data_IF_396767995215
#
_entry.id   IF_396767995215
#
_cell.length_a   1.000
_cell.length_b   1.000
_cell.length_c   1.000
_cell.angle_alpha   90.00
_cell.angle_beta   90.00
_cell.angle_gamma   90.00
#
_symmetry.space_group_name_H-M   'P 1'
#
loop_
_entity.id
_entity.type
_entity.pdbx_description
1 polymer ?
#
# COMPACT_ATOMS: atom_id res chain seq x y z
N UNK A 1 14.09 -8.98 5.30
CA UNK A 1 15.33 -9.12 6.11
C UNK A 1 16.19 -10.12 5.40
N UNK A 2 16.99 -10.18 6.51
CA UNK A 2 18.39 -11.32 6.29
C UNK A 2 18.65 -11.81 7.05
N UNK A 3 19.49 -13.41 6.84
CA UNK A 3 20.52 -13.74 8.17
C UNK A 3 21.56 -14.40 7.86
N UNK A 4 22.60 -14.25 8.84
CA UNK A 4 23.97 -14.76 8.01
C UNK A 4 24.32 -15.56 8.92
N UNK A 5 25.12 -16.75 8.19
CA UNK A 5 26.28 -17.96 8.82
C UNK A 5 27.61 -17.70 8.61
N UNK A 6 28.46 -17.23 9.01
CA UNK A 6 30.15 -17.14 8.74
C UNK A 6 31.03 -17.76 9.27
N UNK A 7 31.90 -18.59 9.15
CA UNK A 7 32.60 -19.48 9.56
C UNK A 7 33.91 -18.55 10.06
N UNK A 8 34.90 -17.39 10.33
CA UNK A 8 35.14 -15.73 10.14
C UNK A 8 35.17 -15.24 8.98
N UNK A 9 36.03 -14.07 9.26
CA UNK A 9 36.51 -13.23 8.50
C UNK A 9 37.21 -13.20 6.99
N UNK A 10 37.81 -14.43 7.30
CA UNK A 10 38.65 -14.83 6.04
C UNK A 10 38.13 -16.50 5.49
N UNK A 11 37.45 -16.44 6.23
CA UNK A 11 36.60 -17.87 5.40
C UNK A 11 35.24 -17.58 4.87
N UNK A 12 34.46 -18.27 4.55
CA UNK A 12 33.25 -17.95 3.79
C UNK A 12 31.79 -17.95 4.35
N UNK A 13 31.12 -17.48 3.58
CA UNK A 13 29.56 -17.06 4.70
C UNK A 13 28.41 -16.92 3.56
N UNK A 14 27.62 -17.50 4.35
CA UNK A 14 25.79 -17.72 3.45
C UNK A 14 24.57 -16.89 4.40
N UNK A 15 24.48 -16.19 3.58
CA UNK A 15 23.22 -15.00 4.23
C UNK A 15 22.05 -15.90 3.48
N UNK A 16 20.95 -15.95 4.39
CA UNK A 16 19.41 -16.44 3.85
C UNK A 16 18.68 -14.92 3.77
N UNK A 17 18.32 -14.45 2.32
CA UNK A 17 17.57 -13.62 2.12
C UNK A 17 16.28 -14.24 3.01
N UNK A 18 15.03 -13.42 3.29
CA UNK A 18 13.46 -13.51 3.44
C UNK A 18 13.03 -12.52 3.03
N UNK A 19 11.60 -12.26 2.18
CA UNK A 19 10.52 -11.73 1.69
C UNK A 19 10.02 -10.92 3.32
N UNK A 20 9.07 -12.26 4.21
CA UNK A 20 7.76 -11.77 4.53
C UNK A 20 8.54 -12.94 6.40
N UNK A 21 9.23 -14.13 5.87
CA UNK A 21 9.02 -14.72 7.09
C UNK A 21 10.43 -14.07 7.62
N UNK A 22 10.43 -13.93 9.26
CA UNK A 22 11.23 -13.13 10.40
C UNK A 22 11.28 -14.18 11.30
N UNK A 23 11.18 -15.79 11.53
CA UNK A 23 11.67 -16.58 12.70
C UNK A 23 12.89 -17.23 12.40
N UNK A 24 14.03 -17.11 12.88
CA UNK A 24 15.34 -17.45 12.48
C UNK A 24 15.35 -18.60 13.77
N UNK A 25 16.34 -19.42 13.53
CA UNK A 25 17.17 -19.84 14.90
C UNK A 25 18.36 -20.99 14.38
N UNK A 26 19.44 -20.81 15.06
CA UNK A 26 20.89 -21.38 15.30
C UNK A 26 20.80 -22.38 16.30
N UNK A 27 20.47 -24.06 15.52
CA UNK A 27 20.27 -24.94 16.49
C UNK A 27 21.88 -25.48 16.71
N UNK A 28 22.96 -25.05 15.67
CA UNK A 28 24.36 -25.72 15.47
C UNK A 28 25.20 -24.42 15.37
N UNK A 29 26.52 -25.10 15.11
CA UNK A 29 27.53 -23.95 14.47
C UNK A 29 27.30 -23.60 12.93
N UNK A 30 26.52 -24.70 12.44
CA UNK A 30 27.07 -24.46 10.97
C UNK A 30 25.48 -24.87 10.48
N UNK A 31 24.54 -24.59 10.97
CA UNK A 31 23.48 -24.99 10.96
C UNK A 31 22.17 -23.43 11.08
N UNK A 32 21.73 -22.54 10.26
CA UNK A 32 20.98 -21.65 10.26
C UNK A 32 19.57 -22.06 9.63
N UNK A 33 18.61 -21.86 10.23
CA UNK A 33 17.21 -22.23 10.03
C UNK A 33 16.00 -21.11 9.87
N UNK A 34 15.38 -20.94 8.70
CA UNK A 34 14.49 -20.17 8.51
C UNK A 34 12.94 -20.54 8.52
N UNK A 35 12.50 -20.19 10.08
CA UNK A 35 10.71 -20.66 10.03
C UNK A 35 9.94 -20.34 8.69
N UNK A 36 9.60 -21.38 8.01
CA UNK A 36 8.76 -20.85 6.78
C UNK A 36 7.27 -20.53 6.93
N UNK A 37 6.67 -21.42 8.25
CA UNK A 37 5.47 -20.77 9.04
C UNK A 37 5.24 -22.22 9.99
N UNK A 38 4.35 -20.98 11.21
CA UNK A 38 3.99 -21.66 12.47
C UNK A 38 2.95 -21.39 12.67
N UNK A 39 1.66 -22.36 12.39
CA UNK A 39 0.72 -22.48 12.93
C UNK A 39 0.14 -23.34 14.59
N UNK A 40 0.16 -22.58 15.40
CA UNK A 40 -0.25 -23.06 16.99
C UNK A 40 -0.85 -24.04 16.74
N UNK A 41 -0.50 -25.33 17.86
CA UNK A 41 -1.56 -26.27 17.53
C UNK A 41 -3.05 -25.63 18.49
N UNK A 42 -3.35 -25.21 18.92
CA UNK A 42 -4.27 -24.43 19.88
C UNK A 42 -4.33 -22.96 20.14
N UNK A 43 -6.04 -23.18 19.62
CA UNK A 43 -6.19 -21.13 20.26
C UNK A 43 -5.85 -20.47 21.54
N UNK A 44 -5.17 -19.43 21.61
CA UNK A 44 -5.52 -18.26 22.18
C UNK A 44 -6.92 -17.27 23.13
N UNK A 45 -6.87 -17.49 21.55
CA UNK A 45 -8.29 -16.72 20.61
C UNK A 45 -9.08 -17.32 19.77
N UNK A 46 -10.00 -16.95 19.73
CA UNK A 46 -10.94 -18.12 18.40
C UNK A 46 -10.59 -17.76 17.49
N UNK A 47 -10.50 -19.41 16.42
CA UNK A 47 -9.76 -19.66 15.66
C UNK A 47 -8.52 -19.01 15.04
N UNK A 48 -7.78 -19.18 16.22
CA UNK A 48 -6.08 -18.36 16.00
C UNK A 48 -5.28 -19.66 15.25
N UNK A 49 -5.43 -21.19 15.97
CA UNK A 49 -5.36 -22.29 15.56
C UNK A 49 -5.54 -22.57 13.92
N UNK A 50 -6.14 -21.28 13.03
CA UNK A 50 -6.09 -21.73 11.74
C UNK A 50 -6.09 -20.46 10.70
N UNK A 51 -5.64 -19.78 11.35
CA UNK A 51 -4.91 -18.24 11.04
C UNK A 51 -4.19 -17.76 9.95
N UNK A 52 -3.48 -19.03 9.61
CA UNK A 52 -1.90 -19.29 8.86
C UNK A 52 -2.93 -20.15 7.98
N UNK A 53 -4.25 -20.94 7.64
CA UNK A 53 -4.33 -21.82 6.95
C UNK A 53 -5.00 -20.90 5.58
N UNK A 54 -4.89 -21.89 4.94
CA UNK A 54 -5.10 -21.09 3.62
C UNK A 54 -3.66 -20.82 2.01
N UNK A 55 -3.78 -20.41 1.33
CA UNK A 55 -2.62 -20.13 0.42
C UNK A 55 -1.77 -19.07 1.05
N UNK A 56 -0.52 -20.02 1.32
CA UNK A 56 0.79 -19.17 1.64
C UNK A 56 2.04 -18.93 0.56
N UNK A 57 2.18 -17.63 -0.04
CA UNK A 57 3.37 -17.51 -0.73
C UNK A 57 4.50 -16.72 -0.12
N UNK A 58 5.46 -17.25 -0.15
CA UNK A 58 6.72 -16.62 0.20
C UNK A 58 8.22 -17.14 -0.51
N UNK A 59 9.22 -16.11 -0.58
CA UNK A 59 10.33 -15.87 -1.06
C UNK A 59 11.10 -15.85 0.01
N UNK A 60 12.87 -16.61 -0.15
CA UNK A 60 13.48 -16.96 -0.05
C UNK A 60 14.99 -17.04 -0.60
N UNK A 61 15.80 -16.60 -0.65
CA UNK A 61 17.36 -16.65 -1.31
C UNK A 61 18.66 -17.09 -0.31
N UNK A 62 19.27 -17.58 -1.06
CA UNK A 62 20.44 -17.72 -0.34
C UNK A 62 21.62 -16.87 -0.92
N UNK A 63 22.19 -16.55 -0.66
CA UNK A 63 23.91 -15.48 -1.01
C UNK A 63 25.05 -16.13 -0.31
N UNK A 64 26.24 -16.33 -1.13
CA UNK A 64 27.06 -16.57 -0.60
C UNK A 64 28.30 -15.73 -0.98
N UNK A 65 29.48 -15.80 0.03
CA UNK A 65 30.12 -14.64 -0.10
C UNK A 65 31.68 -15.02 0.64
N UNK A 66 32.27 -14.22 0.19
CA UNK A 66 33.86 -14.18 1.21
C UNK A 66 34.11 -13.49 2.18
N UNK A 67 34.58 -14.28 3.12
CA UNK A 67 34.59 -13.82 4.71
C UNK A 67 33.50 -13.38 5.21
N UNK A 68 33.13 -12.25 6.11
CA UNK A 68 31.58 -11.62 6.37
C UNK A 68 30.86 -10.72 5.45
N UNK A 69 29.51 -11.39 6.21
CA UNK A 69 28.29 -10.54 5.76
C UNK A 69 28.76 -8.70 5.32
N UNK A 70 29.50 -8.09 5.60
CA UNK A 70 29.40 -7.00 4.90
C UNK A 70 30.34 -7.07 3.26
N UNK A 71 30.95 -8.62 2.86
CA UNK A 71 30.82 -8.26 1.38
C UNK A 71 29.74 -8.27 0.61
N UNK A 72 28.92 -7.95 0.78
CA UNK A 72 28.03 -7.64 -0.08
C UNK A 72 26.24 -7.91 0.30
N UNK A 73 26.43 -8.92 1.53
CA UNK A 73 25.00 -9.31 2.06
C UNK A 73 24.30 -8.28 2.28
N UNK A 74 24.16 -7.15 2.64
CA UNK A 74 23.33 -5.80 2.77
C UNK A 74 22.84 -5.36 1.18
N UNK A 75 23.17 -5.40 0.20
CA UNK A 75 23.18 -4.72 -0.73
C UNK A 75 22.38 -5.58 -1.70
N UNK A 76 22.95 -7.14 -1.80
CA UNK A 76 22.01 -8.25 -2.46
C UNK A 76 20.63 -8.63 -1.70
N UNK A 77 20.69 -8.21 -0.34
CA UNK A 77 19.21 -8.57 0.35
C UNK A 77 18.22 -7.42 -0.03
N UNK A 78 19.04 -6.07 0.07
CA UNK A 78 18.08 -4.86 0.01
C UNK A 78 17.34 -5.28 -2.00
N UNK A 79 17.92 -5.50 -2.81
CA UNK A 79 17.72 -5.63 -3.95
C UNK A 79 16.74 -6.93 -4.51
N UNK A 80 16.64 -8.17 -3.30
CA UNK A 80 16.07 -9.15 -3.15
C UNK A 80 14.52 -8.53 -2.46
N UNK A 81 14.48 -7.49 -1.64
CA UNK A 81 13.48 -7.05 -1.46
C UNK A 81 12.82 -5.66 -2.12
N UNK A 82 13.27 -5.34 -3.24
CA UNK A 82 13.26 -4.28 -3.77
C UNK A 82 12.85 -4.69 -5.28
N UNK A 83 11.74 -5.33 -5.77
CA UNK A 83 11.38 -5.68 -7.00
C UNK A 83 11.50 -4.42 -7.98
N UNK A 84 11.59 -4.42 -9.07
CA UNK A 84 11.45 -3.45 -10.08
C UNK A 84 10.66 -3.69 -10.91
N UNK A 85 10.11 -2.11 -10.84
CA UNK A 85 8.68 -1.93 -11.77
C UNK A 85 8.51 -1.35 -13.07
N UNK A 86 8.03 -1.63 -13.99
CA UNK A 86 8.40 -2.12 -15.52
C UNK A 86 7.28 -0.99 -15.77
N UNK A 87 6.97 -0.24 -16.52
CA UNK A 87 5.45 0.42 -17.02
C UNK A 87 5.93 0.34 -18.50
N UNK A 88 4.30 0.45 -19.22
CA UNK A 88 4.53 0.78 -20.43
C UNK A 88 3.81 2.27 -20.89
N UNK A 89 4.95 2.78 -21.62
CA UNK A 89 4.20 4.52 -21.79
C UNK A 89 4.76 4.65 -23.00
N UNK A 90 3.43 5.28 -24.10
CA UNK A 90 3.86 6.15 -25.06
C UNK A 90 5.04 6.73 -25.43
N UNK A 91 5.43 6.66 -26.64
CA UNK A 91 6.42 7.90 -26.75
C UNK A 91 5.87 9.59 -26.53
N UNK A 92 6.64 9.74 -25.81
CA UNK A 92 6.66 11.48 -25.90
C UNK A 92 8.02 12.22 -25.62
N UNK A 93 8.23 13.24 -25.92
CA UNK A 93 9.23 14.39 -25.84
C UNK A 93 9.04 14.80 -24.25
N UNK A 94 10.81 14.45 -23.85
CA UNK A 94 10.48 14.69 -22.09
C UNK A 94 12.05 15.37 -21.58
N UNK A 95 12.24 15.93 -20.44
CA UNK A 95 13.37 16.66 -20.72
C UNK A 95 14.24 15.70 -20.18
N UNK A 96 13.72 15.09 -19.30
CA UNK A 96 14.66 13.79 -18.26
C UNK A 96 15.56 12.76 -18.76
N UNK A 97 15.43 12.84 -20.74
CA UNK A 97 16.02 12.09 -21.49
C UNK A 97 15.82 10.13 -21.19
N UNK A 98 16.93 9.27 -21.19
CA UNK A 98 16.25 7.97 -21.28
C UNK A 98 17.00 7.08 -20.05
N UNK A 99 17.69 8.22 -19.16
CA UNK A 99 17.97 7.84 -17.78
C UNK A 99 17.67 8.87 -17.34
N UNK A 100 17.38 8.46 -16.03
CA UNK A 100 17.12 9.49 -15.02
C UNK A 100 17.71 8.97 -13.59
N UNK A 101 18.34 9.71 -12.86
CA UNK A 101 18.89 9.70 -11.03
C UNK A 101 18.17 10.54 -10.10
N UNK A 102 17.34 10.26 -9.81
CA UNK A 102 17.03 10.89 -8.51
C UNK A 102 17.65 11.55 -7.17
N UNK A 103 18.10 10.17 -6.38
CA UNK A 103 19.21 10.41 -5.51
C UNK A 103 20.21 9.38 -5.43
N UNK A 104 21.32 9.96 -5.10
CA UNK A 104 22.63 8.50 -4.78
C UNK A 104 23.06 9.27 -3.83
N UNK A 105 24.08 8.40 -2.59
CA UNK A 105 24.97 8.43 -1.69
C UNK A 105 26.45 7.81 -2.65
N UNK A 106 27.21 8.56 -2.07
CA UNK A 106 28.50 8.17 -2.11
C UNK A 106 29.64 6.90 -1.52
N UNK A 107 28.86 6.50 -0.82
CA UNK A 107 28.97 4.79 -0.22
C UNK A 107 27.91 4.35 -0.06
N UNK A 108 28.28 3.28 -0.73
CA UNK A 108 26.67 1.97 -0.61
C UNK A 108 26.55 1.51 0.62
N UNK A 109 27.72 1.65 1.55
CA UNK A 109 27.49 1.01 2.96
C UNK A 109 26.56 1.92 3.76
N UNK A 110 26.11 2.93 3.50
CA UNK A 110 25.52 4.43 4.15
C UNK A 110 24.10 3.96 2.86
N UNK A 111 23.45 3.46 3.60
CA UNK A 111 21.82 3.03 2.82
C UNK A 111 20.39 4.27 3.07
N UNK A 112 20.33 4.54 1.90
CA UNK A 112 19.03 5.31 2.12
C UNK A 112 18.13 4.52 2.41
N UNK A 113 17.39 5.33 3.39
CA UNK A 113 15.80 4.81 4.04
C UNK A 113 14.47 5.44 4.11
N UNK A 114 14.91 6.76 3.40
CA UNK A 114 13.81 7.22 2.70
C UNK A 114 14.10 8.20 2.20
N UNK A 115 13.51 8.74 0.74
CA UNK A 115 13.54 9.90 0.66
C UNK A 115 12.04 10.53 0.15
N UNK A 116 11.17 11.63 0.90
CA UNK A 116 10.01 11.83 1.16
C UNK A 116 9.76 13.53 1.07
N UNK A 117 8.58 13.42 0.65
CA UNK A 117 8.32 15.46 1.20
C UNK A 117 8.25 15.37 2.32
N UNK A 118 8.40 16.75 3.01
CA UNK A 118 8.05 16.64 4.36
C UNK A 118 6.89 16.37 4.82
N UNK A 119 6.34 16.08 5.62
CA UNK A 119 5.02 16.24 6.61
C UNK A 119 4.47 17.88 6.38
N UNK A 120 5.08 18.76 6.26
CA UNK A 120 4.55 20.35 6.27
C UNK A 120 5.95 21.05 5.35
N UNK A 121 5.54 22.04 4.64
CA UNK A 121 6.03 22.72 3.29
C UNK A 121 6.63 21.95 2.21
N UNK A 122 7.61 22.49 1.99
CA UNK A 122 8.10 21.94 0.29
C UNK A 122 9.20 21.56 0.28
N UNK A 123 10.16 21.04 1.64
CA UNK A 123 11.25 20.22 1.90
C UNK A 123 11.37 19.06 1.37
N UNK A 124 12.48 18.35 1.21
CA UNK A 124 12.72 16.80 1.04
C UNK A 124 13.39 16.57 2.00
N UNK A 125 12.63 15.41 2.75
CA UNK A 125 13.01 14.41 3.89
C UNK A 125 13.96 13.08 3.41
N UNK A 126 15.14 12.97 3.79
CA UNK A 126 15.93 12.05 3.14
C UNK A 126 16.58 11.56 4.54
N UNK A 127 16.31 10.11 5.01
CA UNK A 127 17.02 9.81 6.31
C UNK A 127 18.25 8.10 5.80
N UNK A 128 18.73 8.26 6.38
CA UNK A 128 19.87 7.40 6.06
C UNK A 128 20.28 6.57 7.28
N UNK A 129 21.06 5.57 6.65
CA UNK A 129 22.00 5.17 8.27
C UNK A 129 23.17 4.12 8.24
N UNK A 130 24.03 3.97 8.35
CA UNK A 130 25.11 2.90 8.67
C UNK A 130 25.54 1.46 8.74
N UNK A 131 25.29 1.12 7.38
CA UNK A 131 25.04 -0.73 7.13
C UNK A 131 26.13 -1.74 7.89
N UNK A 132 27.13 -1.24 8.32
CA UNK A 132 28.47 -2.28 8.50
C UNK A 132 28.51 -2.51 9.88
N UNK A 133 28.35 -1.49 10.75
CA UNK A 133 28.72 -1.23 11.90
C UNK A 133 29.90 -0.26 11.51
N UNK A 134 30.62 0.19 10.88
CA UNK A 134 31.92 1.42 10.66
C UNK A 134 31.59 2.90 10.36
N UNK A 135 32.60 3.18 11.39
CA UNK A 135 32.19 4.85 11.08
C UNK A 135 32.35 5.42 9.46
N UNK A 136 31.59 6.24 8.95
CA UNK A 136 32.25 6.89 7.60
C UNK A 136 32.25 8.33 7.94
N UNK A 137 32.89 8.77 7.02
CA UNK A 137 33.50 9.97 6.97
C UNK A 137 33.32 10.95 5.58
N UNK A 138 32.92 11.94 5.50
CA UNK A 138 32.62 12.99 3.94
C UNK A 138 31.82 12.16 3.55
N UNK A 139 30.89 11.69 3.69
CA UNK A 139 29.38 10.74 2.79
C UNK A 139 28.91 12.03 2.05
N UNK A 140 28.69 11.80 0.86
CA UNK A 140 28.50 12.99 -0.06
C UNK A 140 26.40 12.32 -0.83
N UNK A 141 26.10 12.68 -0.84
CA UNK A 141 24.40 12.80 -0.94
C UNK A 141 24.18 14.00 -1.99
N UNK A 142 23.66 13.23 -3.27
CA UNK A 142 23.18 14.02 -4.21
C UNK A 142 21.45 13.72 -4.73
N UNK A 143 21.17 14.75 -4.45
CA UNK A 143 19.50 14.70 -4.85
C UNK A 143 19.36 15.74 -6.49
N UNK A 144 18.95 15.21 -7.30
CA UNK A 144 18.93 15.27 -8.79
C UNK A 144 18.10 16.84 -9.09
N UNK A 145 18.91 17.91 -9.57
CA UNK A 145 19.29 19.55 -9.52
C UNK A 145 20.14 20.24 -8.52
N UNK A 146 20.35 19.71 -7.42
CA UNK A 146 21.19 20.05 -6.18
C UNK A 146 20.62 20.98 -5.74
N UNK A 147 21.22 20.63 -4.61
CA UNK A 147 20.93 20.81 -3.08
C UNK A 147 20.91 22.20 -2.45
N UNK A 148 20.40 23.26 -2.49
CA UNK A 148 20.54 24.51 -2.06
C UNK A 148 20.44 24.92 -0.36
N UNK A 149 20.36 23.98 0.52
CA UNK A 149 20.46 23.85 2.03
C UNK A 149 19.97 23.13 2.89
N UNK A 150 20.37 22.51 3.57
CA UNK A 150 20.62 20.97 4.58
C UNK A 150 20.30 21.40 6.05
N UNK A 151 19.38 21.15 6.75
CA UNK A 151 19.46 20.72 7.91
C UNK A 151 19.51 19.29 8.76
N UNK A 152 19.67 19.08 9.62
CA UNK A 152 19.66 18.02 10.13
C UNK A 152 18.34 18.03 11.42
N UNK A 153 17.76 16.71 11.67
CA UNK A 153 15.87 16.80 11.50
C UNK A 153 16.25 15.11 12.69
N UNK A 154 15.15 15.10 13.57
CA UNK A 154 14.81 14.02 14.10
C UNK A 154 14.23 13.42 13.30
N UNK A 155 13.81 11.88 13.77
CA UNK A 155 12.66 11.38 13.03
C UNK A 155 11.44 11.86 12.44
N UNK A 156 11.22 12.80 13.85
CA UNK A 156 9.92 13.90 13.63
C UNK A 156 9.74 15.02 12.71
N UNK A 157 10.76 15.33 12.22
CA UNK A 157 11.02 16.47 10.94
C UNK A 157 11.46 17.98 12.08
N UNK A 158 11.70 17.58 13.89
CA UNK A 158 12.10 18.68 13.84
C UNK A 158 13.42 18.91 14.08
N UNK A 159 13.66 20.15 13.90
CA UNK A 159 15.00 20.51 13.85
C UNK A 159 16.06 20.25 14.68
N UNK A 160 17.07 19.14 14.38
CA UNK A 160 18.02 19.07 15.26
C UNK A 160 19.45 19.69 15.22
N UNK A 161 19.93 20.15 13.80
CA UNK A 161 21.41 21.13 13.68
C UNK A 161 21.28 21.43 12.35
N UNK A 162 22.51 22.40 12.37
CA UNK A 162 22.89 22.66 10.79
C UNK A 162 23.20 21.25 9.95
N UNK A 163 23.52 21.39 8.23
CA UNK A 163 24.08 20.20 7.80
C UNK A 163 25.00 21.40 6.90
N UNK A 164 25.89 20.80 6.58
CA UNK A 164 26.69 20.89 5.59
C UNK A 164 26.60 21.00 4.11
N UNK A 165 26.11 21.58 3.00
CA UNK A 165 26.07 21.88 1.69
C UNK A 165 27.19 22.20 0.84
N UNK A 166 28.08 21.21 0.25
CA UNK A 166 29.14 21.59 -1.06
C UNK A 166 29.10 21.45 -2.23
N UNK A 167 28.97 22.11 -2.95
CA UNK A 167 28.73 22.26 -4.72
C UNK A 167 27.38 21.43 -4.57
N UNK A 168 26.35 21.49 -4.34
CA UNK A 168 24.90 21.50 -4.59
C UNK A 168 24.48 20.07 -3.15
N UNK A 169 26.16 19.58 -2.76
CA UNK A 169 25.40 17.87 -2.53
C UNK A 169 25.92 18.46 -0.80
N UNK A 170 24.79 17.14 0.09
CA UNK A 170 24.82 17.11 1.35
C UNK A 170 25.51 16.48 1.70
N UNK A 171 27.13 16.94 2.57
CA UNK A 171 27.97 16.20 3.23
C UNK A 171 27.85 16.10 4.87
N UNK A 172 28.38 15.30 5.04
CA UNK A 172 28.05 14.19 6.66
C UNK A 172 29.02 12.98 6.58
N UNK A 173 29.56 12.97 8.09
CA UNK A 173 29.86 11.83 8.94
C UNK A 173 28.73 11.07 9.58
N UNK A 174 28.94 9.83 9.72
CA UNK A 174 28.01 9.40 10.71
C UNK A 174 28.16 8.23 10.93
N UNK A 175 28.36 8.01 12.39
CA UNK A 175 28.71 6.73 13.27
C UNK A 175 28.53 5.35 12.82
N UNK A 176 28.79 4.25 13.93
CA UNK A 176 28.65 2.77 13.71
C UNK A 176 27.03 2.83 13.94
N UNK A 177 26.15 2.21 13.07
CA UNK A 177 25.07 2.20 12.88
C UNK A 177 24.03 3.14 12.74
N UNK A 178 24.45 4.62 13.21
CA UNK A 178 23.79 5.40 13.43
C UNK A 178 22.96 6.14 12.45
N UNK A 179 21.59 6.45 12.64
CA UNK A 179 20.36 6.96 11.80
C UNK A 179 21.04 8.36 11.72
N UNK A 180 20.60 8.92 10.64
CA UNK A 180 20.34 10.15 10.19
C UNK A 180 19.46 10.66 9.41
N UNK A 181 18.82 12.23 9.54
CA UNK A 181 17.83 12.35 8.79
C UNK A 181 17.98 14.20 8.60
N UNK A 182 17.62 14.21 7.40
CA UNK A 182 18.19 15.55 6.66
C UNK A 182 16.87 16.38 6.37
N UNK A 183 16.38 17.04 6.44
CA UNK A 183 15.55 18.13 5.41
C UNK A 183 16.32 18.67 4.46
N UNK A 184 16.08 18.75 3.24
CA UNK A 184 17.17 19.61 2.46
C UNK A 184 15.61 20.49 1.00
N UNK A 185 16.27 21.43 1.27
CA UNK A 185 15.47 22.87 0.05
C UNK A 185 16.66 22.12 -1.32
N UNK A 186 15.61 21.76 -2.55
CA UNK A 186 16.50 21.75 -3.28
C UNK A 186 15.93 22.97 -4.31
N UNK A 187 17.43 23.04 -5.27
CA UNK A 187 17.00 23.89 -6.20
C UNK A 187 15.70 23.35 -7.64
N UNK A 188 15.20 24.70 -7.67
CA UNK A 188 14.35 25.04 -8.82
C UNK A 188 14.58 24.49 -10.19
N UNK A 189 13.75 23.32 -10.91
CA UNK A 189 14.01 23.09 -12.27
C UNK A 189 13.17 23.77 -13.12
N UNK A 190 14.07 24.52 -13.89
CA UNK A 190 13.70 25.56 -15.24
C UNK A 190 12.52 24.58 -16.01
N UNK A 191 13.20 23.49 -16.04
CA UNK A 191 12.28 22.28 -16.87
C UNK A 191 10.70 21.66 -16.55
N UNK A 192 10.21 21.99 -16.78
CA UNK A 192 9.09 21.74 -16.34
C UNK A 192 8.08 20.98 -17.66
N UNK A 193 7.96 19.61 -17.25
CA UNK A 193 7.09 18.70 -18.38
C UNK A 193 5.80 19.55 -18.01
N UNK A 194 5.31 19.03 -19.76
CA UNK A 194 4.01 19.67 -19.93
C UNK A 194 3.27 19.04 -18.92
N UNK A 195 2.57 19.91 -18.13
CA UNK A 195 1.68 19.03 -17.16
C UNK A 195 0.02 19.50 -17.68
N UNK A 196 0.23 19.05 -19.24
CA UNK A 196 -1.18 18.85 -19.46
C UNK A 196 -2.61 17.77 -18.51
N UNK A 197 -2.56 17.83 -16.92
CA UNK A 197 -3.07 17.53 -16.18
C UNK A 197 -4.53 17.10 -16.73
N UNK A 198 -5.00 15.93 -16.23
CA UNK A 198 -6.47 15.28 -16.36
C UNK A 198 -7.26 16.60 -15.75
N UNK A 199 -7.94 17.16 -17.10
CA UNK A 199 -9.24 17.94 -16.43
C UNK A 199 -10.50 17.53 -16.08
N UNK A 200 -10.77 18.08 -15.15
CA UNK A 200 -12.18 17.84 -14.70
C UNK A 200 -13.30 17.92 -15.21
N UNK A 201 -14.27 16.83 -15.75
CA UNK A 201 -15.46 16.41 -16.46
C UNK A 201 -16.63 16.47 -16.33
N UNK A 202 -17.50 17.52 -16.33
CA UNK A 202 -18.57 18.00 -16.11
C UNK A 202 -19.68 16.84 -16.36
N UNK A 203 -20.54 16.38 -15.38
CA UNK A 203 -21.58 14.87 -15.38
C UNK A 203 -22.86 15.45 -15.32
N UNK A 204 -23.78 15.10 -16.56
CA UNK A 204 -25.27 15.26 -15.96
C UNK A 204 -25.48 14.28 -14.57
N UNK A 205 -25.70 14.78 -13.53
CA UNK A 205 -25.48 14.16 -12.50
C UNK A 205 -27.34 14.08 -12.71
N UNK A 206 -27.74 12.91 -12.32
CA UNK A 206 -29.17 12.00 -12.00
C UNK A 206 -29.69 11.45 -10.73
N UNK A 207 -28.74 11.32 -10.04
CA UNK A 207 -29.20 10.64 -8.80
C UNK A 207 -28.46 11.60 -7.47
N UNK A 208 -29.26 11.30 -6.72
CA UNK A 208 -28.84 12.07 -5.44
C UNK A 208 -28.27 10.94 -4.56
N UNK A 209 -26.72 10.83 -4.31
CA UNK A 209 -26.43 9.73 -3.32
C UNK A 209 -25.49 9.79 -2.17
N UNK A 210 -25.66 11.03 -2.04
CA UNK A 210 -25.87 11.78 -0.64
C UNK A 210 -27.16 11.85 0.36
N UNK A 211 -26.62 11.71 2.08
CA UNK A 211 -27.69 11.85 2.37
C UNK A 211 -26.80 12.70 3.78
N UNK A 212 -27.37 13.29 5.00
CA UNK A 212 -26.67 13.96 6.30
C UNK A 212 -27.56 13.36 7.59
N UNK A 213 -27.15 13.61 8.62
CA UNK A 213 -27.46 13.29 9.75
C UNK A 213 -28.79 13.53 10.26
N UNK A 214 -29.13 14.77 9.59
CA UNK A 214 -30.18 15.85 10.19
C UNK A 214 -31.20 15.50 8.59
N UNK A 215 -31.19 14.83 7.84
CA UNK A 215 -31.78 14.32 6.88
C UNK A 215 -31.48 12.85 6.30
N UNK A 216 -31.48 12.01 7.13
CA UNK A 216 -30.87 10.87 6.17
C UNK A 216 -31.12 9.97 5.57
N UNK A 217 -32.69 10.10 4.83
CA UNK A 217 -33.14 9.19 3.92
C UNK A 217 -33.52 10.70 2.63
N UNK A 218 -32.53 11.28 2.32
CA UNK A 218 -32.26 12.11 1.13
C UNK A 218 -31.61 11.35 -0.21
N UNK A 219 -30.70 11.22 0.12
CA UNK A 219 -30.30 10.47 -1.15
C UNK A 219 -30.14 8.52 -1.04
N UNK A 220 -30.01 8.12 -1.79
CA UNK A 220 -30.00 6.50 -2.25
C UNK A 220 -29.15 5.80 -3.10
N UNK A 221 -28.32 5.23 -2.78
CA UNK A 221 -27.79 4.58 -3.70
C UNK A 221 -28.92 3.44 -4.26
N UNK A 222 -28.22 2.25 -5.38
CA UNK A 222 -29.09 1.36 -6.22
C UNK A 222 -28.89 -0.04 -4.85
N UNK A 223 -27.81 0.15 -3.73
CA UNK A 223 -27.81 -0.70 -2.54
C UNK A 223 -28.85 -0.29 -1.63
N UNK A 224 -29.40 0.67 -1.46
CA UNK A 224 -30.45 0.75 -0.79
C UNK A 224 -29.86 2.06 0.48
N UNK A 225 -28.71 2.68 0.75
CA UNK A 225 -28.19 3.24 1.75
C UNK A 225 -27.28 4.83 0.62
N UNK A 226 -27.08 5.63 1.68
CA UNK A 226 -26.21 7.34 0.97
C UNK A 226 -25.41 6.82 1.33
N UNK A 227 -24.40 8.26 0.78
CA UNK A 227 -22.94 8.39 1.38
C UNK A 227 -23.16 9.21 2.46
N UNK A 228 -22.66 9.19 3.49
CA UNK A 228 -22.43 10.34 4.34
C UNK A 228 -21.71 11.67 3.65
N UNK A 229 -22.90 12.86 3.10
CA UNK A 229 -22.38 14.01 2.62
C UNK A 229 -21.10 14.64 3.39
N UNK A 230 -20.90 14.71 4.40
CA UNK A 230 -19.24 15.35 5.08
C UNK A 230 -18.46 14.71 4.89
N UNK A 231 -18.53 13.25 4.28
CA UNK A 231 -17.36 12.63 3.85
C UNK A 231 -16.81 13.03 2.26
N UNK A 232 -17.77 13.00 1.73
CA UNK A 232 -17.66 13.32 -0.15
C UNK A 232 -17.00 14.52 0.14
N UNK A 233 -15.71 14.61 -0.22
CA UNK A 233 -14.92 15.82 -0.79
C UNK A 233 -15.24 16.50 -1.92
N UNK A 234 -15.56 18.14 -2.06
CA UNK A 234 -15.75 18.76 -2.97
C UNK A 234 -14.42 18.48 -4.28
N UNK A 235 -13.11 17.83 -3.88
CA UNK A 235 -12.35 17.38 -4.95
C UNK A 235 -11.51 16.31 -4.27
N UNK A 236 -10.76 15.51 -5.00
CA UNK A 236 -9.85 14.66 -4.57
C UNK A 236 -9.03 14.09 -5.44
N UNK A 237 -7.21 14.34 -5.23
CA UNK A 237 -6.83 13.86 -6.08
C UNK A 237 -6.31 12.24 -5.87
N UNK A 238 -6.58 11.46 -7.23
CA UNK A 238 -6.25 10.02 -7.09
C UNK A 238 -5.08 9.55 -8.04
N UNK A 239 -3.53 9.48 -8.05
CA UNK A 239 -2.90 9.08 -8.31
C UNK A 239 -2.34 9.84 -9.67
N UNK A 240 -2.55 10.97 -9.33
CA UNK A 240 -2.33 12.74 -10.28
C UNK A 240 -3.71 13.01 -11.01
N UNK A 241 -4.99 12.23 -10.71
CA UNK A 241 -6.12 12.55 -11.03
C UNK A 241 -6.90 13.56 -10.52
N UNK A 242 -7.03 14.43 -10.65
CA UNK A 242 -7.82 15.47 -9.64
C UNK A 242 -9.30 15.25 -10.37
N UNK A 243 -10.39 14.86 -9.29
CA UNK A 243 -11.87 14.73 -9.41
C UNK A 243 -12.58 16.01 -8.91
N UNK A 244 -13.54 16.11 -9.27
CA UNK A 244 -14.53 16.79 -8.60
C UNK A 244 -15.78 16.42 -8.62
N UNK A 245 -16.35 16.47 -7.57
CA UNK A 245 -17.42 15.80 -6.94
C UNK A 245 -18.82 16.47 -7.27
N UNK A 246 -19.97 16.26 -6.97
CA UNK A 246 -20.85 16.99 -7.02
C UNK A 246 -21.20 17.45 -5.74
N UNK A 247 -22.53 18.34 -6.18
CA UNK A 247 -22.76 19.51 -4.85
C UNK A 247 -23.57 18.25 -3.83
N UNK A 248 -23.09 18.74 -2.48
CA UNK A 248 -24.15 17.97 -1.24
C UNK A 248 -25.14 18.46 -0.76
N UNK A 249 -25.86 19.42 -1.49
CA UNK A 249 -26.72 19.99 -0.73
C UNK A 249 -27.94 19.36 -0.82
N UNK A 250 -29.22 19.24 0.14
CA UNK A 250 -29.88 18.39 -0.10
C UNK A 250 -30.74 18.11 -0.90
N UNK A 251 -31.16 17.08 -2.14
CA UNK A 251 -32.06 16.90 -3.22
C UNK A 251 -31.17 16.42 -4.38
N UNK A 252 -30.11 17.42 -4.55
CA UNK A 252 -29.56 18.12 -5.86
C UNK A 252 -28.53 16.44 -5.80
N UNK A 253 -28.71 16.31 -7.43
CA UNK A 253 -28.09 15.38 -7.95
C UNK A 253 -26.71 15.46 -7.99
N UNK A 254 -25.78 14.46 -7.56
CA UNK A 254 -24.21 14.09 -7.28
C UNK A 254 -23.89 13.48 -7.69
N UNK A 255 -24.63 12.47 -8.23
CA UNK A 255 -23.94 11.23 -9.00
C UNK A 255 -24.75 10.71 -10.10
N UNK A 256 -23.92 10.20 -11.14
CA UNK A 256 -24.38 10.01 -12.25
C UNK A 256 -25.00 8.22 -11.75
N UNK A 257 -26.51 7.48 -11.77
CA UNK A 257 -26.74 6.23 -12.42
C UNK A 257 -26.70 5.70 -14.14
N UNK A 258 -26.17 5.19 -14.83
CA UNK A 258 -26.00 5.06 -15.57
C UNK A 258 -27.25 4.42 -16.85
N UNK A 259 -27.61 5.46 -17.47
CA UNK A 259 -29.05 5.52 -18.27
C UNK A 259 -28.98 5.32 -19.38
N UNK A 260 -27.62 5.64 -20.82
CA UNK A 260 -27.66 6.19 -21.85
C UNK A 260 -27.11 7.46 -22.30
N UNK A 261 -26.52 8.54 -20.54
CA UNK A 261 -26.73 9.20 -21.65
C UNK A 261 -25.24 9.84 -22.23
N UNK A 262 -25.57 10.77 -23.10
CA UNK A 262 -24.74 11.09 -23.77
C UNK A 262 -23.43 12.48 -23.36
N UNK A 263 -22.36 12.37 -23.49
CA UNK A 263 -21.87 13.19 -22.55
C UNK A 263 -20.57 13.90 -23.77
N UNK A 264 -20.83 15.14 -23.82
CA UNK A 264 -19.65 15.99 -25.01
C UNK A 264 -18.09 15.68 -24.08
N UNK A 265 -17.11 15.32 -25.60
CA UNK A 265 -15.47 15.30 -25.05
C UNK A 265 -14.98 16.52 -25.82
N UNK A 266 -13.86 16.77 -25.00
CA UNK A 266 -13.34 17.75 -25.41
C UNK A 266 -12.00 17.59 -26.42
N UNK A 267 -12.20 18.45 -27.32
CA UNK A 267 -11.11 18.19 -28.37
C UNK A 267 -9.76 17.48 -28.13
N UNK A 268 -9.39 16.00 -28.38
CA UNK A 268 -7.75 15.57 -28.48
C UNK A 268 -7.55 15.05 -27.02
N UNK A 269 -9.34 14.58 -26.70
CA UNK A 269 -9.22 13.30 -25.82
C UNK A 269 -8.48 12.10 -25.86
N UNK A 270 -7.36 12.00 -24.90
CA UNK A 270 -6.79 10.41 -25.31
C UNK A 270 -7.16 9.20 -24.16
N UNK A 271 -7.51 9.95 -23.40
CA UNK A 271 -8.13 8.80 -22.01
C UNK A 271 -8.94 9.39 -20.82
N UNK A 272 -10.13 8.74 -20.45
CA UNK A 272 -11.20 9.40 -20.03
C UNK A 272 -11.08 8.72 -18.65
N UNK A 273 -10.90 8.99 -17.13
CA UNK A 273 -10.45 8.88 -15.70
C UNK A 273 -12.03 9.02 -15.52
N UNK A 274 -12.76 8.02 -14.57
CA UNK A 274 -13.87 7.50 -14.16
C UNK A 274 -13.47 6.98 -12.72
N UNK A 275 -14.27 8.12 -11.83
CA UNK A 275 -14.69 7.19 -10.35
C UNK A 275 -16.08 6.63 -10.47
N UNK A 276 -16.18 5.70 -9.84
CA UNK A 276 -17.65 5.20 -10.03
C UNK A 276 -17.18 3.13 -9.32
N UNK A 277 -18.71 2.97 -9.13
CA UNK A 277 -18.73 1.32 -8.37
C UNK A 277 -19.85 1.01 -8.82
N UNK A 278 -20.33 -0.33 -8.90
CA UNK A 278 -21.53 -1.34 -9.43
C UNK A 278 -21.86 -1.58 -7.97
N UNK A 279 -23.19 -1.67 -8.06
CA UNK A 279 -23.93 -2.37 -6.71
C UNK A 279 -24.32 -3.73 -6.94
N UNK A 280 -24.30 -4.57 -6.55
CA UNK A 280 -24.80 -5.94 -6.27
C UNK A 280 -23.98 -7.08 -7.15
N UNK A 281 -22.45 -6.80 -6.83
CA UNK A 281 -21.91 -7.45 -7.74
C UNK A 281 -20.87 -6.93 -8.66
N UNK A 282 -19.70 -7.30 -8.84
CA UNK A 282 -19.10 -6.44 -9.74
C UNK A 282 -19.72 -6.46 -11.25
N UNK A 283 -19.47 -5.76 -12.39
CA UNK A 283 -20.49 -5.28 -13.26
C UNK A 283 -19.60 -5.11 -14.96
N UNK A 284 -19.82 -6.11 -16.17
CA UNK A 284 -19.07 -5.44 -17.06
C UNK A 284 -19.85 -4.80 -17.77
N UNK A 285 -19.52 -3.43 -18.43
CA UNK A 285 -19.92 -2.73 -18.94
C UNK A 285 -19.41 -1.97 -20.35
N UNK A 286 -20.25 -1.66 -21.01
CA UNK A 286 -19.89 -1.09 -22.47
C UNK A 286 -19.64 0.57 -22.76
N UNK A 287 -18.56 1.26 -22.71
CA UNK A 287 -18.77 2.37 -23.04
C UNK A 287 -18.77 3.09 -24.35
N UNK A 288 -19.77 3.79 -25.06
CA UNK A 288 -19.64 4.59 -26.24
C UNK A 288 -18.51 5.36 -26.47
N UNK A 289 -17.81 5.42 -27.52
CA UNK A 289 -16.98 6.80 -28.24
C UNK A 289 -17.49 6.54 -29.66
N UNK A 290 -18.33 7.32 -30.22
CA UNK A 290 -19.09 8.01 -31.27
C UNK A 290 -19.37 6.16 -31.70
N UNK A 291 -18.84 5.60 -32.71
CA UNK A 291 -18.67 4.48 -33.57
C UNK A 291 -18.11 3.08 -32.73
N UNK A 292 -17.38 3.75 -31.73
CA UNK A 292 -16.45 2.83 -30.84
C UNK A 292 -16.34 2.19 -29.32
N UNK A 293 -16.51 1.56 -29.52
CA UNK A 293 -16.78 0.42 -27.66
C UNK A 293 -15.51 0.22 -26.70
N UNK A 294 -15.75 0.60 -25.47
CA UNK A 294 -14.72 -0.39 -24.37
C UNK A 294 -15.54 -0.87 -23.59
N UNK A 295 -15.15 -2.21 -23.93
CA UNK A 295 -15.67 -3.10 -22.28
C UNK A 295 -14.83 -2.55 -21.12
N UNK A 296 -15.59 -2.21 -19.91
CA UNK A 296 -14.92 -2.09 -18.80
C UNK A 296 -15.36 -2.74 -17.84
N UNK A 297 -14.62 -3.43 -16.79
CA UNK A 297 -15.20 -3.92 -15.51
C UNK A 297 -15.30 -2.66 -14.44
N UNK A 298 -16.04 -2.69 -13.90
CA UNK A 298 -16.99 -1.95 -13.01
C UNK A 298 -17.18 -2.98 -11.50
N UNK A 299 -15.85 -2.40 -10.51
CA UNK A 299 -16.03 -3.35 -9.25
C UNK A 299 -17.36 -2.72 -8.56
N UNK A 300 -17.87 -4.42 -7.46
CA UNK A 300 -18.75 -3.85 -6.87
C UNK A 300 -18.09 -2.98 -5.73
N UNK A 301 -18.97 -2.25 -5.54
CA UNK A 301 -18.49 -0.78 -3.64
C UNK A 301 -18.75 -1.32 -2.75
N UNK A 302 -19.60 -2.43 -2.42
CA UNK A 302 -19.94 -3.03 -1.37
C UNK A 302 -19.13 -3.80 -0.85
N UNK A 303 -18.69 -4.69 -1.45
CA UNK A 303 -17.43 -5.68 -1.66
C UNK A 303 -16.02 -5.35 -1.37
N UNK A 304 -15.11 -5.96 -0.39
CA UNK A 304 -14.05 -5.68 0.26
C UNK A 304 -13.04 -5.50 -1.09
N UNK A 305 -11.71 -4.29 -0.95
CA UNK A 305 -10.86 -4.31 -1.81
C UNK A 305 -10.11 -5.61 -1.97
N UNK A 306 -10.04 -6.67 -0.99
CA UNK A 306 -9.41 -7.79 -0.45
C UNK A 306 -10.04 -8.56 0.97
N UNK A 307 -9.44 -9.36 0.93
CA UNK A 307 -9.73 -10.73 2.17
C UNK A 307 -8.49 -11.87 1.91
N UNK A 308 -8.34 -12.26 2.69
CA UNK A 308 -7.34 -13.62 3.13
C UNK A 308 -8.34 -14.65 3.22
N UNK A 309 -7.48 -15.77 2.57
CA UNK A 309 -8.70 -17.16 3.97
C UNK A 309 -8.53 -17.35 4.96
N UNK A 310 -9.90 -17.36 5.30
CA UNK A 310 -9.93 -17.46 6.82
C UNK A 310 -10.74 -18.51 6.48
N UNK A 311 -10.15 -20.15 6.96
CA UNK A 311 -10.67 -21.23 6.86
C UNK A 311 -11.78 -21.24 8.32
N UNK A 312 -12.20 -20.62 8.85
CA UNK A 312 -13.46 -20.67 9.98
C UNK A 312 -14.40 -19.98 9.86
N UNK A 313 -14.55 -19.47 8.90
CA UNK A 313 -15.07 -18.49 8.58
C UNK A 313 -15.50 -19.01 6.92
N UNK A 314 -14.68 -20.12 6.33
CA UNK A 314 -15.31 -20.71 5.03
C UNK A 314 -15.30 -19.64 4.13
N UNK A 315 -14.27 -18.72 3.98
CA UNK A 315 -13.93 -17.58 3.48
C UNK A 315 -12.70 -17.76 2.29
N UNK A 316 -12.43 -17.84 1.41
CA UNK A 316 -11.51 -17.70 0.28
C UNK A 316 -10.95 -16.09 0.06
N UNK A 317 -9.34 -16.28 0.09
CA UNK A 317 -8.75 -14.48 -0.26
C UNK A 317 -9.08 -14.53 -1.51
N UNK A 318 -8.89 -13.06 -1.63
CA UNK A 318 -8.78 -12.10 -3.17
C UNK A 318 -8.07 -10.85 -3.20
N UNK A 319 -7.89 -10.30 -4.27
CA UNK A 319 -7.07 -8.66 -3.97
C UNK A 319 -7.94 -8.07 -5.35
N UNK A 320 -9.02 -7.37 -5.30
CA UNK A 320 -9.35 -6.36 -6.10
C UNK A 320 -8.22 -5.70 -6.71
N UNK A 321 -8.04 -5.95 -8.40
CA UNK A 321 -6.74 -4.78 -8.69
C UNK A 321 -7.18 -3.42 -9.22
N UNK A 322 -8.43 -3.23 -8.86
CA UNK A 322 -8.88 -1.99 -9.35
C UNK A 322 -8.39 -0.70 -8.36
N UNK A 323 -7.74 0.01 -9.00
CA UNK A 323 -6.98 1.45 -8.08
C UNK A 323 -8.60 2.02 -7.35
N UNK A 324 -8.33 1.67 -5.59
CA UNK A 324 -9.56 2.55 -4.77
C UNK A 324 -9.38 4.01 -5.28
N UNK A 325 -10.68 4.63 -5.85
CA UNK A 325 -10.03 6.43 -5.48
C UNK A 325 -10.66 6.86 -4.23
N UNK A 326 -11.94 6.35 -3.85
CA UNK A 326 -12.46 6.74 -2.87
C UNK A 326 -12.89 6.02 -1.91
N UNK A 327 -13.07 6.20 -0.32
CA UNK A 327 -14.62 4.97 0.61
C UNK A 327 -14.83 5.38 1.61
N UNK A 328 -16.15 5.57 2.04
CA UNK A 328 -16.89 5.85 3.15
C UNK A 328 -16.37 4.54 4.39
N UNK A 329 -16.41 5.21 5.49
CA UNK A 329 -16.08 4.24 6.57
C UNK A 329 -18.18 3.65 7.43
N UNK A 330 -19.25 4.45 6.96
CA UNK A 330 -20.30 4.13 7.11
C UNK A 330 -21.29 4.68 6.31
N UNK A 331 -22.39 4.57 6.17
CA UNK A 331 -23.41 4.94 5.49
C UNK A 331 -24.35 5.33 6.24
N UNK A 332 -25.70 6.09 5.10
CA UNK A 332 -26.62 6.20 6.23
C UNK A 332 -28.27 5.47 5.37
N UNK A 333 -29.19 4.58 6.21
CA UNK A 333 -30.39 4.53 5.45
C UNK A 333 -31.20 5.71 6.47
N UNK A 334 -32.71 5.06 5.82
CA UNK A 334 -33.78 6.46 6.61
C UNK A 334 -33.55 6.22 7.82
N UNK A 335 -33.01 5.22 8.95
CA UNK A 335 -32.73 5.64 10.29
C UNK A 335 -31.83 6.56 10.74
N UNK A 336 -30.85 6.75 9.95
CA UNK A 336 -29.52 7.43 9.91
C UNK A 336 -28.24 5.90 9.88
N UNK A 337 -27.18 6.62 10.86
CA UNK A 337 -25.87 5.99 10.68
C UNK A 337 -25.64 4.30 10.80
N UNK A 338 -25.09 3.74 9.60
CA UNK A 338 -25.15 2.29 9.97
C UNK A 338 -23.44 2.64 9.27
N UNK A 339 -23.36 2.13 11.02
CA UNK A 339 -21.22 2.11 11.50
C UNK A 339 -20.77 0.83 10.57
N UNK A 340 -19.55 1.39 9.97
CA UNK A 340 -18.89 0.11 9.38
C UNK A 340 -19.32 -0.25 7.88
N UNK A 341 -20.60 0.02 7.25
CA UNK A 341 -21.05 -0.32 6.09
C UNK A 341 -19.86 0.71 5.06
N UNK A 342 -18.96 -0.32 5.12
CA UNK A 342 -18.42 0.89 3.53
C UNK A 342 -18.59 0.89 2.48
N UNK A 343 -18.40 1.75 1.80
CA UNK A 343 -18.74 1.54 0.49
C UNK A 343 -17.32 2.32 -0.38
N UNK A 344 -17.24 1.73 -1.49
CA UNK A 344 -15.98 2.15 -2.03
C UNK A 344 -16.25 2.63 -3.74
N UNK A 345 -15.73 3.70 -4.00
CA UNK A 345 -15.18 3.89 -5.48
C UNK A 345 -13.90 3.71 -5.99
N UNK A 346 -13.97 3.10 -7.35
CA UNK A 346 -12.65 2.62 -7.75
C UNK A 346 -12.19 3.83 -8.71
N UNK A 347 -11.49 4.12 -9.39
CA UNK A 347 -10.31 4.66 -10.42
C UNK A 347 -10.57 3.71 -11.96
N UNK A 348 -11.09 3.63 -12.63
CA UNK A 348 -11.07 3.63 -14.30
C UNK A 348 -10.20 4.69 -14.69
N UNK A 349 -9.26 3.64 -15.75
CA UNK A 349 -8.24 4.26 -16.73
C UNK A 349 -9.14 4.01 -18.17
N UNK A 350 -9.55 4.48 -19.09
CA UNK A 350 -9.98 3.97 -20.58
C UNK A 350 -9.93 4.44 -21.36
N UNK A 351 -9.00 4.14 -22.58
CA UNK A 351 -8.59 4.57 -23.43
C UNK A 351 -9.84 5.42 -24.50
N UNK A 352 -9.57 6.32 -25.11
CA UNK A 352 -10.45 7.08 -25.74
C UNK A 352 -10.23 7.27 -27.23
N UNK A 353 -10.64 6.42 -28.15
CA UNK A 353 -10.14 6.53 -29.95
C UNK A 353 -10.09 8.08 -30.20
N UNK A 354 -9.65 8.12 -30.89
CA UNK A 354 -9.41 9.22 -31.91
C UNK A 354 -10.56 10.04 -32.41
N UNK A 355 -10.40 11.28 -32.29
CA UNK A 355 -11.20 12.40 -32.87
C UNK A 355 -12.54 12.02 -32.06
N UNK A 356 -12.92 11.36 -30.93
CA UNK A 356 -14.09 11.27 -30.22
C UNK A 356 -14.85 12.66 -30.08
N UNK A 357 -15.85 12.88 -30.07
CA UNK A 357 -16.70 13.68 -29.77
C UNK A 357 -17.56 13.65 -28.29
N UNK A 358 -18.24 12.39 -29.04
CA UNK A 358 -18.96 11.37 -27.60
C UNK A 358 -18.40 10.54 -26.94
N UNK A 359 -19.31 10.29 -25.48
CA UNK A 359 -19.03 9.47 -24.53
C UNK A 359 -20.59 8.92 -24.27
N UNK A 360 -21.08 7.94 -24.51
CA UNK A 360 -21.62 7.10 -24.21
C UNK A 360 -22.09 6.46 -23.36
N UNK A 361 -22.44 6.70 -22.08
CA UNK A 361 -22.84 5.54 -21.15
C UNK A 361 -23.74 4.39 -21.27
N UNK A 362 -23.23 3.49 -20.88
CA UNK A 362 -23.88 2.07 -20.65
C UNK A 362 -24.98 2.70 -20.26
N UNK A 363 -26.24 1.56 -20.29
CA UNK A 363 -27.72 1.43 -19.40
C UNK A 363 -27.62 0.45 -18.73
N UNK A 364 -27.33 0.64 -17.55
CA UNK A 364 -26.97 -0.20 -16.28
C UNK A 364 -27.09 0.33 -15.34
N UNK A 365 -28.35 0.17 -14.73
CA UNK A 365 -28.65 1.00 -13.50
C UNK A 365 -28.04 0.51 -12.13
N UNK A 366 -27.39 -0.37 -12.28
CA UNK A 366 -26.24 -0.70 -11.02
C UNK A 366 -25.28 0.21 -10.86
N UNK A 367 -24.48 1.00 -11.94
CA UNK A 367 -23.52 1.66 -11.98
C UNK A 367 -23.34 2.88 -11.86
N UNK A 368 -22.87 3.36 -10.45
CA UNK A 368 -23.03 4.96 -10.48
C UNK A 368 -21.57 5.33 -10.46
N UNK A 369 -21.77 6.87 -11.11
CA UNK A 369 -20.25 7.58 -11.16
C UNK A 369 -20.35 8.76 -10.45
N UNK A 370 -19.49 8.84 -9.45
CA UNK A 370 -19.16 10.33 -8.91
C UNK A 370 -19.16 11.24 -9.54
N UNK A 371 -17.70 11.06 -10.52
CA UNK A 371 -17.11 12.14 -11.17
C UNK A 371 -15.87 11.72 -12.54
N UNK A 372 -15.53 12.41 -13.09
CA UNK A 372 -14.92 11.76 -14.42
C UNK A 372 -13.92 12.79 -14.62
N UNK A 373 -13.17 12.84 -15.34
CA UNK A 373 -11.57 13.46 -15.73
C UNK A 373 -11.22 13.38 -17.25
N UNK A 374 -10.87 13.99 -17.97
CA UNK A 374 -9.94 13.89 -18.79
C UNK A 374 -8.54 14.15 -19.18
N UNK A 375 -8.03 12.87 -20.02
CA UNK A 375 -6.73 13.29 -20.11
C UNK A 375 -6.20 13.39 -21.99
N UNK A 376 -5.16 14.14 -21.99
CA UNK A 376 -4.58 14.38 -23.12
C UNK A 376 -4.01 13.69 -23.80
N UNK A 377 -3.31 12.72 -23.00
CA UNK A 377 -2.55 11.43 -24.03
C UNK A 377 -2.46 10.20 -23.67
N UNK A 378 -2.30 9.31 -24.05
CA UNK A 378 -2.65 8.02 -23.98
C UNK A 378 -2.00 7.48 -22.86
N UNK A 379 -3.16 6.21 -21.77
CA UNK A 379 -2.64 5.86 -21.02
C UNK A 379 -1.54 5.16 -20.60
N UNK A 380 -0.26 5.28 -19.91
CA UNK A 380 0.36 4.29 -19.82
C UNK A 380 -0.37 2.85 -19.15
N UNK A 381 0.40 1.81 -18.73
CA UNK A 381 0.18 0.45 -18.56
C UNK A 381 1.39 0.11 -17.65
N UNK A 382 0.90 -0.42 -16.64
CA UNK A 382 2.03 -1.56 -15.83
C UNK A 382 2.10 -2.34 -16.77
N UNK A 383 3.09 -3.11 -16.96
CA UNK A 383 3.73 -3.75 -17.71
C UNK A 383 4.13 -5.24 -17.07
N UNK A 384 3.57 -5.35 -15.71
CA UNK A 384 3.50 -6.68 -14.57
C UNK A 384 2.53 -6.15 -13.20
N UNK A 385 2.92 -7.34 -12.67
CA UNK A 385 2.02 -6.64 -11.50
C UNK A 385 2.81 -6.35 -10.26
N UNK A 386 2.46 -4.79 -9.74
CA UNK A 386 2.98 -4.25 -8.93
C UNK A 386 3.15 -4.38 -7.40
N UNK A 387 2.39 -5.30 -6.83
CA UNK A 387 1.78 -6.30 -5.77
C UNK A 387 1.55 -7.33 -6.12
N UNK A 388 1.54 -8.37 -4.59
CA UNK A 388 0.87 -9.68 -4.61
C UNK A 388 -0.39 -9.75 -5.05
N UNK A 389 -0.92 -10.61 -6.11
CA UNK A 389 -2.15 -10.81 -6.38
C UNK A 389 -3.13 -12.20 -5.88
N UNK A 390 -3.86 -12.08 -5.91
CA UNK A 390 -5.49 -13.29 -5.82
C UNK A 390 -6.11 -13.31 -6.17
N UNK A 391 -6.69 -14.10 -7.17
CA UNK A 391 -7.75 -13.95 -8.30
C UNK A 391 -8.85 -14.58 -7.13
N UNK A 392 -10.04 -14.38 -7.40
CA UNK A 392 -11.14 -14.55 -6.60
C UNK A 392 -11.67 -16.16 -7.20
N UNK A 393 -11.75 -17.29 -6.12
CA UNK A 393 -11.92 -18.42 -6.22
C UNK A 393 -12.50 -18.72 -5.41
N UNK A 394 -13.00 -20.13 -5.17
CA UNK A 394 -13.74 -20.96 -3.93
C UNK A 394 -12.47 -20.93 -3.14
N UNK A 395 -13.26 -21.72 -1.83
CA UNK A 395 -12.57 -22.19 -0.83
C UNK A 395 -12.14 -23.84 -1.37
N UNK A 396 -10.84 -24.22 -1.49
CA UNK A 396 -10.45 -25.12 -1.67
C UNK A 396 -10.03 -26.45 -0.37
N UNK A 397 -9.97 -25.35 0.98
CA UNK A 397 -9.87 -26.15 2.06
C UNK A 397 -11.19 -25.64 2.73
N UNK A 398 -11.29 -27.56 3.01
CA UNK A 398 -12.28 -28.22 4.35
C UNK A 398 -12.11 -28.47 5.43
N UNK A 399 -12.01 -28.18 6.07
CA UNK A 399 -11.79 -28.94 7.85
C UNK A 399 -12.56 -30.00 8.05
N UNK A 400 -12.05 -31.30 8.34
CA UNK A 400 -12.79 -32.21 8.47
C UNK A 400 -13.86 -31.82 9.84
N UNK A 401 -14.50 -32.88 10.43
CA UNK A 401 -15.15 -32.98 11.62
C UNK A 401 -14.42 -32.79 12.30
N UNK A 402 -13.21 -33.35 12.37
CA UNK A 402 -12.77 -34.30 13.71
C UNK A 402 -11.55 -32.68 13.95
N UNK A 403 -11.11 -32.47 12.75
CA UNK A 403 -10.15 -30.93 12.68
C UNK A 403 -11.03 -29.97 13.51
N UNK A 404 -12.38 -29.71 13.11
CA UNK A 404 -12.84 -28.78 13.58
C UNK A 404 -13.36 -28.83 15.12
N UNK A 405 -13.57 -30.60 15.69
CA UNK A 405 -13.59 -30.46 17.04
C UNK A 405 -11.90 -30.54 17.87
N UNK A 406 -11.25 -30.91 17.29
CA UNK A 406 -10.04 -30.96 17.83
C UNK A 406 -9.74 -28.80 18.13
N UNK A 407 -9.74 -28.05 17.16
CA UNK A 407 -9.81 -26.74 17.07
C UNK A 407 -10.58 -26.02 18.08
N UNK A 408 -12.12 -26.84 18.05
CA UNK A 408 -12.86 -26.41 18.97
C UNK A 408 -13.02 -26.84 20.90
N UNK A 409 -12.04 -27.71 20.82
CA UNK A 409 -11.34 -28.39 22.02
C UNK A 409 -10.43 -27.82 23.35
N UNK A 410 -10.40 -26.15 23.21
CA UNK A 410 -9.39 -25.56 23.87
C UNK A 410 -9.69 -24.73 25.11
N UNK A 411 -11.58 -24.82 25.49
CA UNK A 411 -12.17 -24.44 26.89
C UNK A 411 -11.22 -24.70 27.86
N UNK A 412 -10.98 -26.28 27.86
CA UNK A 412 -10.62 -27.05 29.26
C UNK A 412 -9.11 -26.93 29.26
N UNK A 413 -8.22 -27.17 27.99
CA UNK A 413 -6.80 -26.62 27.94
C UNK A 413 -6.68 -25.48 28.08
N UNK A 414 -7.19 -24.24 28.15
CA UNK A 414 -7.16 -22.96 28.33
C UNK A 414 -6.77 -22.77 29.40
N UNK A 415 -7.71 -23.20 30.63
CA UNK A 415 -8.48 -22.95 31.83
C UNK A 415 -6.94 -23.82 32.56
N UNK A 416 -6.39 -24.95 31.79
CA UNK A 416 -5.45 -25.86 32.75
C UNK A 416 -3.77 -25.29 32.38
N UNK A 417 -4.09 -24.79 31.21
CA UNK A 417 -2.70 -23.74 30.56
C UNK A 417 -2.27 -22.51 31.31
N UNK A 418 -3.57 -21.86 32.04
CA UNK A 418 -3.48 -20.38 32.20
C UNK A 418 -2.95 -20.71 33.68
N UNK A 419 -3.86 -22.02 34.33
CA UNK A 419 -3.47 -22.68 35.55
C UNK A 419 -1.64 -23.23 35.82
N UNK A 420 -1.51 -23.60 34.72
CA UNK A 420 0.18 -23.73 34.47
C UNK A 420 0.80 -22.77 34.40
N UNK A 421 0.57 -21.79 33.31
CA UNK A 421 1.74 -20.45 33.40
C UNK A 421 1.33 -19.98 34.90
N UNK A 422 -0.01 -19.23 35.39
CA UNK A 422 0.36 -18.43 36.69
C UNK A 422 1.42 -19.14 37.77
N UNK A 423 1.17 -20.93 37.94
CA UNK A 423 1.78 -21.53 38.68
C UNK A 423 3.39 -21.76 38.86
N UNK A 424 3.52 -22.02 37.20
CA UNK A 424 5.07 -21.79 36.80
C UNK A 424 5.90 -20.36 36.83
N UNK A 425 4.86 -18.94 36.95
CA UNK A 425 5.17 -17.95 37.00
C UNK A 425 5.48 -17.21 38.35
N UNK A 426 4.54 -17.94 39.43
CA UNK A 426 4.69 -17.84 40.70
C UNK A 426 6.17 -18.59 41.57
N UNK A 427 5.73 -19.24 40.55
CA UNK A 427 7.72 -20.31 41.29
C UNK A 427 8.41 -19.83 40.53
N UNK A 428 8.50 -19.58 39.44
CA UNK A 428 10.10 -18.44 39.39
C UNK A 428 9.84 -17.44 39.21
N UNK A 429 9.26 -16.77 40.09
CA UNK A 429 9.24 -15.36 40.76
C UNK A 429 9.54 -15.78 42.22
N UNK A 430 8.85 -16.13 42.90
CA UNK A 430 9.47 -17.12 44.32
C UNK A 430 10.52 -17.77 44.31
N UNK A 431 11.21 -17.93 43.04
CA UNK A 431 12.27 -18.33 43.20
C UNK A 431 13.41 -17.08 42.31
N UNK A 432 13.26 -16.29 41.57
CA UNK A 432 13.82 -15.26 41.99
C UNK A 432 14.36 -14.56 43.17
N UNK A 433 12.89 -14.05 43.85
CA UNK A 433 12.90 -13.60 44.79
C UNK A 433 13.93 -14.60 45.95
N UNK A 434 14.09 -16.01 46.82
CA UNK A 434 14.44 -16.47 47.07
C UNK A 434 16.06 -16.50 46.94
N UNK A 435 16.51 -16.15 45.52
CA UNK A 435 18.18 -16.19 44.95
C UNK A 435 18.50 -14.79 45.55
N UNK A 436 17.57 -13.62 45.30
CA UNK A 436 18.05 -11.97 45.60
C UNK A 436 18.12 -11.96 47.39
N UNK A 437 17.29 -12.84 48.22
CA UNK A 437 17.18 -12.73 49.14
C UNK A 437 18.36 -13.66 49.99
N UNK A 438 18.90 -14.47 49.20
CA UNK A 438 19.89 -15.86 49.71
C UNK A 438 21.18 -15.80 49.40
N UNK A 439 21.06 -14.85 48.03
CA UNK A 439 22.99 -14.41 47.46
C UNK A 439 23.12 -13.51 48.02
N UNK A 440 22.76 -12.74 48.73
CA UNK A 440 23.33 -11.47 49.49
C UNK A 440 24.23 -11.65 50.74
N UNK A 441 24.46 -13.13 51.45
CA UNK A 441 25.54 -13.31 51.78
C UNK A 441 26.78 -13.70 51.50
#
# INVERSE_FOLDING_TARGET
>A
MWADISEDRQGFGVSVFSDSRCGWDKPRDNVLRLTGMHTPRGAYRDAQHMLDFGINRYGFGLFSHAGDWRNGTQAAAARFHAPLHAFLVPSSPGPLGREFSLCAVSDDTVRLRALKKAQRGEELIVRVNEGEGLPKQGVRLRVSGGIVAAREVYATEEPKGPAEVVNGELVFDIGVYEPKTFALTVCARPETADKTQPVPLALPYNLDAVSFHNNPGDGVLPNGVAIPGELLPKSLLCGGVRFVTGDTADTMPNAVVCAGQHIPLPNGARTLYVMAAAFGGDRSVVFGFDDACVTVRVPDGDELVGTWDLAHLNRAGYIKKDPLAWYVTHAHDTQGDIRGRQIRFFKMTIPVPENTALWVLPKEDAVVILAASIGFHPPGAEAGDLYDSLEKRDMDYTLTPEEDFAARNYKANRRRARRQFLLGYASRRLRREWEQIFRRR
#
